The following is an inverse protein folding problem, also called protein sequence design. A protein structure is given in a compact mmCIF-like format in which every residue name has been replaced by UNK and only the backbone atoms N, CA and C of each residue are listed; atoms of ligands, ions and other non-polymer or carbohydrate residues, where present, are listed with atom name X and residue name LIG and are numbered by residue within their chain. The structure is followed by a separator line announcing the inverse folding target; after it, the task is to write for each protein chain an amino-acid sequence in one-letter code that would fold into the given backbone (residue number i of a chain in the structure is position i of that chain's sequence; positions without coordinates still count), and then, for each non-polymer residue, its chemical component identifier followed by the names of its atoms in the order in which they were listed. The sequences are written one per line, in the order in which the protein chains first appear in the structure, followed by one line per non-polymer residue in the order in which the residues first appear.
data_IF_199003914218
#
_entry.id   IF_199003914218
#
_cell.length_a   1.000
_cell.length_b   1.000
_cell.length_c   1.000
_cell.angle_alpha   90.00
_cell.angle_beta   90.00
_cell.angle_gamma   90.00
#
_symmetry.space_group_name_H-M   'P 1'
#
loop_
_entity.id
_entity.type
_entity.pdbx_description
1 polymer ?
#
# COMPACT_ATOMS: atom_id res chain seq x y z
N UNK A 1 -9.74 6.49 7.16
CA UNK A 1 -9.50 5.50 5.54
C UNK A 1 -11.57 5.22 5.61
N UNK A 2 -11.77 5.35 4.61
CA UNK A 2 -13.00 4.32 4.53
C UNK A 2 -12.75 3.21 3.74
N UNK A 3 -13.85 2.16 3.88
CA UNK A 3 -13.87 0.74 3.89
C UNK A 3 -13.45 0.48 2.26
N UNK A 4 -12.84 1.60 1.21
CA UNK A 4 -13.33 0.70 0.02
C UNK A 4 -11.72 1.80 -1.18
N UNK A 5 -10.95 2.09 0.05
CA UNK A 5 -9.26 2.37 -0.02
C UNK A 5 -8.43 1.71 0.53
N UNK A 6 -7.77 1.38 0.35
CA UNK A 6 -6.04 0.90 0.87
C UNK A 6 -5.37 1.53 0.08
N UNK A 7 -4.29 1.97 1.13
CA UNK A 7 -2.51 2.61 0.67
C UNK A 7 -1.85 1.60 1.35
N UNK A 8 -0.55 1.80 0.58
CA UNK A 8 0.83 1.16 0.60
C UNK A 8 2.12 2.17 0.39
N UNK A 9 3.41 2.25 1.04
CA UNK A 9 4.69 2.55 0.37
C UNK A 9 4.72 1.59 -0.46
N UNK A 10 5.34 2.45 -1.79
CA UNK A 10 6.18 1.42 -2.80
C UNK A 10 7.42 2.56 -3.31
N UNK A 11 8.71 1.25 -2.89
CA UNK A 11 9.62 2.13 -3.86
C UNK A 11 9.64 3.23 -5.00
N UNK A 12 9.85 4.65 -4.87
CA UNK A 12 9.54 5.24 -6.53
C UNK A 12 10.22 4.75 -7.69
N UNK A 13 11.28 3.69 -7.51
CA UNK A 13 12.17 2.96 -8.76
C UNK A 13 11.88 1.59 -8.96
N UNK A 14 10.63 1.25 -8.02
CA UNK A 14 10.41 0.06 -8.07
C UNK A 14 9.40 -0.76 -9.45
N UNK A 15 9.81 -1.49 -10.14
CA UNK A 15 8.95 -2.01 -11.11
C UNK A 15 7.32 -1.92 -10.75
N UNK A 16 6.90 -2.32 -9.24
CA UNK A 16 5.32 -2.11 -9.10
C UNK A 16 4.99 -0.49 -9.24
N UNK A 17 5.64 0.81 -9.25
CA UNK A 17 5.24 1.79 -9.62
C UNK A 17 5.13 1.68 -11.26
N UNK A 18 6.62 1.33 -11.44
CA UNK A 18 6.45 1.51 -12.83
C UNK A 18 5.02 0.88 -13.40
N UNK A 19 4.42 -0.07 -13.35
CA UNK A 19 3.35 -0.68 -13.76
C UNK A 19 2.12 -0.07 -13.07
N UNK A 20 1.72 0.45 -12.49
CA UNK A 20 0.62 1.05 -11.50
C UNK A 20 0.87 2.55 -12.43
N UNK A 21 2.10 3.46 -13.01
CA UNK A 21 1.97 4.22 -13.81
C UNK A 21 1.29 3.58 -15.51
N UNK A 22 1.88 2.67 -15.67
CA UNK A 22 1.17 2.51 -16.91
C UNK A 22 -0.08 1.84 -17.50
N UNK A 23 -0.51 1.28 -15.75
CA UNK A 23 -1.64 0.54 -16.26
C UNK A 23 -2.09 0.00 -14.14
N UNK A 24 -3.05 0.89 -14.26
CA UNK A 24 -3.53 1.39 -12.29
C UNK A 24 -3.96 -0.23 -12.15
N UNK A 25 -4.56 -1.50 -12.84
CA UNK A 25 -5.55 -2.62 -12.84
C UNK A 25 -4.61 -2.87 -11.63
N UNK A 26 -5.15 -3.43 -10.39
CA UNK A 26 -4.14 -3.95 -9.65
C UNK A 26 -5.10 -5.50 -9.07
N UNK A 27 -4.40 -6.09 -8.34
CA UNK A 27 -4.95 -7.58 -8.00
C UNK A 27 -4.30 -7.74 -6.06
N UNK A 28 -4.73 -7.77 -5.31
CA UNK A 28 -4.00 -7.90 -4.19
C UNK A 28 -4.48 -9.39 -3.32
N UNK A 29 -3.77 -10.30 -2.80
CA UNK A 29 -3.92 -11.32 -1.89
C UNK A 29 -3.23 -10.91 -0.54
N UNK A 30 -4.49 -11.55 -0.03
CA UNK A 30 -3.96 -10.96 1.58
C UNK A 30 -4.59 -12.34 2.48
N UNK A 31 -3.24 -12.61 3.25
CA UNK A 31 -3.39 -13.94 3.87
C UNK A 31 -3.44 -13.53 5.82
N UNK A 32 -4.32 -13.83 6.20
CA UNK A 32 -4.36 -14.04 7.86
C UNK A 32 -4.93 -15.25 8.22
N UNK A 33 -5.32 -15.43 9.76
CA UNK A 33 -5.71 -16.64 10.34
C UNK A 33 -7.24 -16.46 10.39
N UNK A 34 -7.70 -17.68 9.30
CA UNK A 34 -8.85 -18.17 8.43
C UNK A 34 -9.38 -16.68 7.97
N UNK A 35 -8.47 -16.54 7.41
CA UNK A 35 -8.82 -15.45 5.84
C UNK A 35 -7.73 -15.51 5.06
N UNK A 36 -8.23 -16.11 3.86
CA UNK A 36 -7.50 -15.55 2.44
C UNK A 36 -8.87 -14.59 1.41
N UNK A 37 -8.36 -13.18 1.28
CA UNK A 37 -8.71 -12.23 0.55
C UNK A 37 -8.26 -11.93 -0.82
N UNK A 38 -8.71 -12.28 -2.19
CA UNK A 38 -8.55 -11.49 -3.57
C UNK A 38 -9.02 -10.07 -3.47
N UNK A 39 -8.76 -8.98 -3.79
CA UNK A 39 -9.12 -7.72 -3.65
C UNK A 39 -8.45 -7.18 -5.19
N UNK A 40 -9.48 -6.91 -6.03
CA UNK A 40 -9.54 -6.27 -7.49
C UNK A 40 -9.85 -4.53 -7.12
N UNK A 41 -8.57 -3.73 -7.99
CA UNK A 41 -9.03 -2.12 -7.73
C UNK A 41 -8.15 -1.45 -8.60
N UNK A 42 -8.41 -0.23 -8.57
CA UNK A 42 -7.46 0.64 -9.30
C UNK A 42 -6.71 1.19 -8.76
N UNK A 43 -5.11 1.29 -8.86
CA UNK A 43 -3.50 1.91 -8.60
C UNK A 43 -3.96 3.19 -8.98
N UNK A 44 -3.49 4.10 -8.17
CA UNK A 44 -3.38 5.62 -8.27
C UNK A 44 -2.01 5.78 -7.48
N UNK A 45 -0.75 6.32 -7.92
CA UNK A 45 0.44 7.31 -7.12
C UNK A 45 -0.35 8.87 -6.40
N UNK A 46 -0.40 8.70 -5.34
CA UNK A 46 -0.99 9.78 -5.03
C UNK A 46 -0.50 11.26 -4.05
N UNK A 47 0.99 10.36 -3.70
CA UNK A 47 1.62 10.98 -3.29
C UNK A 47 3.59 11.01 -3.67
N UNK A 48 4.27 11.13 -4.02
CA UNK A 48 5.74 10.97 -4.52
C UNK A 48 6.73 12.46 -4.18
N UNK A 49 7.92 12.63 -3.54
CA UNK A 49 7.71 11.29 -2.47
C UNK A 49 6.95 11.99 -1.48
N UNK A 50 7.09 10.41 -0.46
CA UNK A 50 6.10 10.64 0.93
C UNK A 50 7.11 11.43 1.48
N UNK A 51 6.72 12.02 2.61
CA UNK A 51 7.00 12.82 4.04
C UNK A 51 8.32 11.98 4.54
N UNK A 52 7.76 10.71 4.64
CA UNK A 52 8.62 9.58 5.50
C UNK A 52 9.76 9.75 4.98
N UNK A 53 10.09 9.72 3.21
CA UNK A 53 11.24 9.48 3.03
C UNK A 53 12.54 10.35 3.13
N UNK A 54 12.25 11.50 4.09
CA UNK A 54 13.22 12.83 4.57
C UNK A 54 14.40 11.58 5.54
N UNK A 55 14.21 11.23 6.20
CA UNK A 55 15.06 10.20 7.26
C UNK A 55 15.11 8.83 7.65
N UNK A 56 16.02 8.04 7.36
CA UNK A 56 16.96 8.14 6.50
C UNK A 56 16.18 8.05 4.92
N UNK A 57 16.92 8.74 3.92
CA UNK A 57 16.54 9.14 2.82
C UNK A 57 16.17 7.69 2.14
N UNK A 58 14.89 7.31 1.41
CA UNK A 58 14.63 6.47 0.90
C UNK A 58 13.46 6.81 -0.21
N UNK A 59 13.29 6.72 -1.43
CA UNK A 59 12.57 7.44 -2.34
C UNK A 59 10.99 6.20 -2.47
N UNK A 60 10.21 6.31 -1.60
CA UNK A 60 8.93 5.90 -1.33
C UNK A 60 7.68 6.47 -2.13
N UNK A 61 7.09 5.91 -2.87
CA UNK A 61 5.43 6.89 -2.99
C UNK A 61 4.36 6.40 -2.28
N UNK A 62 3.46 7.26 -2.01
CA UNK A 62 2.08 6.27 -1.71
C UNK A 62 1.13 6.38 -3.44
N UNK A 63 0.94 4.84 -2.56
CA UNK A 63 -0.33 4.16 -3.77
C UNK A 63 -1.21 4.07 -2.87
N UNK A 64 -2.72 4.47 -3.67
CA UNK A 64 -4.06 4.53 -3.29
C UNK A 64 -4.26 3.28 -4.54
N UNK A 65 -4.90 2.70 -3.98
CA UNK A 65 -5.91 1.40 -4.21
C UNK A 65 -7.64 1.74 -3.92
N UNK A 66 -8.48 2.29 -5.10
CA UNK A 66 -9.71 2.28 -5.31
C UNK A 66 -10.02 0.69 -5.33
N UNK A 67 -10.80 0.24 -4.16
CA UNK A 67 -11.50 -1.11 -4.26
C UNK A 67 -12.45 -1.42 -5.07
N UNK A 68 -12.42 -2.48 -5.92
CA UNK A 68 -13.63 -2.52 -6.89
C UNK A 68 -14.19 -4.08 -6.40
N UNK A 69 -13.26 -4.67 -6.09
CA UNK A 69 -13.88 -6.48 -6.28
C UNK A 69 -13.14 -6.60 -4.35
N UNK A 70 -14.21 -7.47 -4.06
CA UNK A 70 -13.10 -8.12 -2.73
C UNK A 70 -14.04 -10.00 -2.80
N UNK A 71 -13.07 -10.72 -2.78
CA UNK A 71 -13.40 -12.02 -2.95
C UNK A 71 -12.89 -12.72 -1.69
N UNK A 72 -13.52 -13.54 -0.80
CA UNK A 72 -13.38 -14.54 0.11
C UNK A 72 -13.10 -15.41 -0.64
N UNK A 73 -11.83 -16.12 -0.58
CA UNK A 73 -11.06 -17.08 -1.24
C UNK A 73 -10.80 -18.33 0.18
N UNK A 74 -11.45 -18.59 1.16
CA UNK A 74 -11.02 -19.30 2.13
C UNK A 74 -11.75 -20.79 1.79
N UNK A 75 -11.11 -21.70 1.73
CA UNK A 75 -11.77 -23.19 1.09
C UNK A 75 -12.82 -23.71 2.30
N UNK A 76 -13.95 -24.29 1.82
CA UNK A 76 -14.80 -24.83 2.80
C UNK A 76 -14.02 -25.80 3.88
N UNK A 77 -14.59 -25.40 5.02
CA UNK A 77 -13.99 -25.92 6.47
C UNK A 77 -12.27 -25.89 6.57
N UNK A 78 -11.94 -25.53 5.99
CA UNK A 78 -10.33 -25.36 5.80
C UNK A 78 -9.94 -24.64 6.89
N UNK A 79 -9.05 -24.83 8.52
CA UNK A 79 -8.75 -23.93 9.47
C UNK A 79 -7.49 -23.14 8.36
N UNK A 80 -7.20 -21.47 8.59
CA UNK A 80 -6.06 -20.84 7.83
C UNK A 80 -5.50 -20.19 9.29
N UNK A 81 -4.44 -21.03 9.05
CA UNK A 81 -2.92 -20.14 9.49
C UNK A 81 -2.34 -19.38 8.78
N UNK A 82 -2.12 -18.01 9.08
CA UNK A 82 -1.73 -16.86 8.40
C UNK A 82 -0.29 -17.02 8.69
N UNK A 83 0.69 -16.66 8.20
CA UNK A 83 1.98 -16.62 7.98
C UNK A 83 2.58 -15.50 9.11
N UNK A 84 3.54 -15.93 10.13
CA UNK A 84 3.82 -15.23 11.04
C UNK A 84 5.42 -15.05 11.10
N UNK A 85 6.00 -14.17 10.40
CA UNK A 85 7.09 -13.66 10.38
C UNK A 85 7.95 -12.56 11.36
N UNK A 86 8.69 -13.63 12.61
CA UNK A 86 9.50 -12.47 13.35
C UNK A 86 10.56 -12.28 12.80
N UNK A 87 10.56 -10.78 12.27
CA UNK A 87 12.06 -10.28 11.80
C UNK A 87 13.26 -9.23 13.23
N UNK A 88 13.01 -10.60 14.22
CA UNK A 88 14.14 -10.11 15.01
C UNK A 88 15.45 -10.16 15.13
N UNK A 89 15.71 -9.93 14.00
CA UNK A 89 17.30 -9.91 13.34
C UNK A 89 17.48 -9.32 12.32
N UNK A 90 17.17 -7.61 12.98
CA UNK A 90 18.00 -6.82 12.09
C UNK A 90 18.82 -6.00 12.74
N UNK A 91 20.12 -5.89 11.78
CA UNK A 91 21.10 -4.93 12.29
C UNK A 91 20.73 -3.90 13.13
N UNK A 92 19.33 -3.29 13.24
CA UNK A 92 19.12 -1.73 13.41
C UNK A 92 17.59 -1.60 13.97
N UNK A 93 16.85 -2.66 15.01
CA UNK A 93 15.88 -2.90 15.22
C UNK A 93 15.21 -1.60 15.17
N UNK A 94 15.34 -0.48 16.47
CA UNK A 94 14.79 0.42 16.43
C UNK A 94 14.63 1.33 15.34
N UNK A 95 15.64 1.64 14.11
CA UNK A 95 15.19 2.65 12.98
C UNK A 95 14.55 1.61 12.19
N UNK A 96 14.08 0.49 12.18
CA UNK A 96 13.23 -0.26 11.51
C UNK A 96 11.56 -0.01 12.42
N UNK A 97 11.92 0.16 13.57
CA UNK A 97 10.87 0.47 13.95
C UNK A 97 10.02 1.63 13.77
N UNK A 98 10.76 2.83 14.15
CA UNK A 98 10.40 4.24 14.08
C UNK A 98 10.59 4.91 12.45
N UNK A 99 11.26 3.85 11.41
CA UNK A 99 10.70 4.17 10.00
C UNK A 99 9.65 3.44 9.80
N UNK A 100 8.87 2.12 10.18
CA UNK A 100 7.61 1.62 9.99
C UNK A 100 6.44 2.27 10.68
N UNK A 101 6.74 3.48 11.97
CA UNK A 101 5.70 3.99 12.70
C UNK A 101 5.89 5.43 11.74
N UNK A 102 6.50 5.91 11.22
CA UNK A 102 6.21 7.20 10.79
C UNK A 102 5.99 6.70 9.30
N UNK A 103 5.92 5.71 8.29
CA UNK A 103 5.39 5.15 7.09
C UNK A 103 3.95 4.82 7.57
N UNK A 104 3.44 4.33 8.08
CA UNK A 104 2.38 3.57 8.82
C UNK A 104 1.42 5.15 9.35
N UNK A 105 1.63 6.31 10.06
CA UNK A 105 1.20 6.90 10.57
C UNK A 105 0.81 7.82 8.89
N UNK A 106 1.77 8.27 8.26
CA UNK A 106 1.84 8.63 6.66
C UNK A 106 0.88 7.89 6.16
N UNK A 107 0.53 6.93 5.58
CA UNK A 107 -0.36 6.45 4.81
C UNK A 107 -1.85 5.97 5.43
N UNK A 108 -2.15 6.47 6.96
CA UNK A 108 -3.62 6.89 7.74
C UNK A 108 -3.98 8.27 7.15
N UNK A 109 -3.01 9.20 7.10
CA UNK A 109 -3.56 10.61 6.87
C UNK A 109 -3.88 10.41 5.17
N UNK A 110 -4.92 11.01 4.66
CA UNK A 110 -5.37 11.49 3.36
C UNK A 110 -4.49 12.48 2.89
N UNK A 111 -3.72 12.01 1.47
CA UNK A 111 -3.11 12.81 0.84
C UNK A 111 -3.87 14.37 0.56
N UNK A 112 -3.40 15.52 0.63
CA UNK A 112 -4.31 16.34 0.53
C UNK A 112 -4.79 16.56 -1.06
N UNK A 113 -5.92 16.75 -1.43
CA UNK A 113 -6.52 17.02 -2.73
C UNK A 113 -5.88 17.31 -3.85
N UNK A 114 -5.46 16.46 -4.75
CA UNK A 114 -4.31 17.21 -5.56
C UNK A 114 -5.55 18.48 -6.54
N UNK A 115 -4.94 19.83 -6.89
CA UNK A 115 -5.72 20.63 -7.58
C UNK A 115 -5.81 19.19 -8.84
N UNK A 116 -7.09 19.89 -9.45
CA UNK A 116 -7.65 19.50 -10.29
C UNK A 116 -6.41 20.08 -11.54
N UNK A 117 -6.20 19.32 -12.58
CA UNK A 117 -5.21 19.95 -13.82
C UNK A 117 -6.14 20.69 -14.69
N UNK A 118 -5.49 21.83 -14.69
CA UNK A 118 -5.74 22.65 -15.47
C UNK A 118 -5.60 22.45 -16.64
N UNK A 119 -6.83 22.00 -17.16
CA UNK A 119 -6.96 21.83 -18.95
C UNK A 119 -7.48 20.32 -19.26
N UNK A 120 -8.66 20.24 -19.02
CA UNK A 120 -9.68 19.43 -19.38
C UNK A 120 -10.96 20.12 -20.19
N UNK A 121 -10.93 21.10 -20.56
CA UNK A 121 -11.88 21.70 -21.30
C UNK A 121 -11.69 22.35 -23.02
N UNK A 122 -11.82 21.07 -23.72
CA UNK A 122 -12.18 21.47 -24.89
C UNK A 122 -12.58 20.91 -26.00
#
# INVERSE_FOLDING_TARGET
MDERTLRFAAFSNGRTLANIRRDGRVFLETLGDDLVVGIRGLAAIVKEPMDASAYPPHHYAMVQIDVLHVKMDNPPGARIHGMRYDFGHSRHPEERMQRRAVLLNELRTPPAPSEPAAGAAE
#
